data_IF_342149609316
#
_entry.id   IF_342149609316
#
_cell.length_a   1.000
_cell.length_b   1.000
_cell.length_c   1.000
_cell.angle_alpha   90.00
_cell.angle_beta   90.00
_cell.angle_gamma   90.00
#
_symmetry.space_group_name_H-M   'P 1'
#
loop_
_entity.id
_entity.type
_entity.pdbx_description
1 polymer ?
#
# COMPACT_ATOMS: atom_id res chain seq x y z
N UNK A 1 -3.25 -8.06 -29.20
CA UNK A 1 -4.11 -8.40 -28.41
C UNK A 1 -3.84 -9.14 -27.18
N UNK A 2 -3.37 -10.62 -27.50
CA UNK A 2 -3.39 -11.48 -26.43
C UNK A 2 -1.98 -11.28 -25.52
N UNK A 3 -0.65 -10.58 -26.24
CA UNK A 3 0.46 -10.16 -25.91
C UNK A 3 0.31 -8.89 -24.57
N UNK A 4 -0.74 -7.88 -25.48
CA UNK A 4 -1.06 -6.57 -24.91
C UNK A 4 -1.70 -6.77 -23.37
N UNK A 5 -2.65 -7.32 -23.53
CA UNK A 5 -3.22 -8.28 -22.16
C UNK A 5 -2.81 -8.61 -21.09
N UNK A 6 -1.29 -9.74 -21.91
CA UNK A 6 -0.51 -10.35 -20.71
C UNK A 6 0.15 -9.15 -20.38
N UNK A 7 0.84 -8.43 -20.78
CA UNK A 7 1.57 -6.99 -20.71
C UNK A 7 1.08 -6.08 -19.07
N UNK A 8 -0.26 -6.01 -19.41
CA UNK A 8 -1.12 -5.33 -18.81
C UNK A 8 -1.46 -6.09 -17.95
N UNK A 9 -1.21 -7.42 -17.49
CA UNK A 9 -2.07 -8.54 -16.61
C UNK A 9 -0.51 -8.81 -15.49
N UNK A 10 0.73 -9.13 -16.40
CA UNK A 10 1.81 -8.24 -15.60
C UNK A 10 2.37 -7.60 -14.84
N UNK A 11 2.03 -6.42 -15.31
CA UNK A 11 2.11 -5.15 -14.45
C UNK A 11 0.63 -5.33 -13.30
N UNK A 12 0.00 -5.74 -13.28
CA UNK A 12 -1.01 -5.91 -12.11
C UNK A 12 -0.53 -7.18 -11.34
N UNK A 13 -0.02 -8.18 -11.55
CA UNK A 13 0.39 -9.18 -10.50
C UNK A 13 1.74 -8.29 -10.11
N UNK A 14 2.60 -7.39 -10.69
CA UNK A 14 3.38 -6.55 -10.26
C UNK A 14 3.47 -5.84 -8.63
N UNK A 15 2.13 -4.78 -9.44
CA UNK A 15 1.69 -3.93 -8.11
C UNK A 15 0.92 -4.56 -6.98
N UNK A 16 0.62 -5.82 -6.97
CA UNK A 16 -0.09 -6.45 -6.31
C UNK A 16 0.99 -7.54 -5.46
N UNK A 17 1.74 -7.65 -6.02
CA UNK A 17 3.72 -8.32 -5.42
C UNK A 17 3.75 -7.25 -4.39
N UNK A 18 4.09 -6.03 -5.04
CA UNK A 18 4.92 -4.63 -4.67
C UNK A 18 3.66 -4.75 -3.44
N UNK A 19 2.45 -4.60 -3.44
CA UNK A 19 1.50 -3.84 -2.40
C UNK A 19 1.79 -5.14 -1.41
N UNK A 20 1.84 -6.42 -1.64
CA UNK A 20 2.17 -7.71 -0.71
C UNK A 20 3.76 -7.38 0.03
N UNK A 21 4.77 -7.35 -0.51
CA UNK A 21 5.83 -7.11 -0.02
C UNK A 21 5.92 -5.66 0.86
N UNK A 22 5.51 -4.50 0.90
CA UNK A 22 5.28 -3.65 1.59
C UNK A 22 4.83 -3.53 2.65
N UNK A 23 3.81 -4.35 2.85
CA UNK A 23 3.29 -4.94 4.03
C UNK A 23 3.91 -5.54 4.75
N UNK A 24 4.90 -6.54 4.62
CA UNK A 24 5.49 -7.05 4.88
C UNK A 24 7.05 -6.75 5.73
N UNK A 25 7.60 -5.58 4.68
CA UNK A 25 8.46 -5.01 5.40
C UNK A 25 7.84 -3.70 6.28
N UNK A 26 6.59 -3.07 6.81
CA UNK A 26 6.26 -2.37 7.60
C UNK A 26 6.30 -2.84 8.49
N UNK A 27 5.80 -4.10 9.05
CA UNK A 27 5.79 -5.09 9.86
C UNK A 27 7.16 -5.04 10.59
N UNK A 28 7.87 -5.50 9.81
CA UNK A 28 9.67 -5.64 9.93
C UNK A 28 10.13 -4.48 10.83
N UNK A 29 10.09 -3.39 9.84
CA UNK A 29 10.88 -2.36 10.63
C UNK A 29 9.99 -1.32 11.62
N UNK A 30 8.74 -1.60 11.69
CA UNK A 30 7.90 -1.35 13.39
C UNK A 30 8.38 -2.35 13.96
N UNK A 31 8.97 -3.58 14.21
CA UNK A 31 9.31 -4.72 15.14
C UNK A 31 10.57 -4.01 15.18
N UNK A 32 11.59 -3.79 14.40
CA UNK A 32 12.95 -3.53 15.17
C UNK A 32 12.69 -2.00 15.30
N UNK A 33 12.05 -1.39 14.80
CA UNK A 33 12.24 0.08 15.29
C UNK A 33 11.91 -0.19 17.03
N UNK A 34 11.21 -0.73 17.45
CA UNK A 34 10.27 -1.00 18.96
C UNK A 34 11.59 -1.91 19.56
N UNK A 35 12.31 -2.65 19.02
CA UNK A 35 13.31 -3.25 19.68
C UNK A 35 15.07 -2.78 19.66
N UNK A 36 15.04 -1.15 19.48
CA UNK A 36 16.48 -0.68 19.44
C UNK A 36 16.08 -0.06 21.00
N UNK A 37 17.26 -0.73 21.25
CA UNK A 37 18.17 -0.14 22.70
C UNK A 37 17.88 1.50 22.98
N UNK A 38 18.23 2.01 23.71
CA UNK A 38 18.99 3.43 24.31
C UNK A 38 17.95 4.35 23.92
N UNK A 39 16.97 4.24 23.49
CA UNK A 39 15.85 5.38 22.72
C UNK A 39 14.49 5.23 23.35
N UNK A 40 14.57 4.93 24.30
CA UNK A 40 13.95 4.92 25.43
C UNK A 40 12.16 5.98 25.15
N UNK A 41 12.74 7.28 24.82
CA UNK A 41 11.58 8.21 24.95
C UNK A 41 11.47 8.36 23.50
N UNK A 42 11.88 7.66 22.53
CA UNK A 42 11.49 8.72 21.26
C UNK A 42 11.34 7.16 19.94
N UNK A 43 11.63 5.84 20.60
CA UNK A 43 11.30 4.64 19.81
C UNK A 43 10.01 4.36 19.67
N UNK A 44 9.03 4.75 20.23
CA UNK A 44 7.14 4.73 20.12
C UNK A 44 6.82 5.69 18.89
N UNK A 45 7.79 6.87 19.06
CA UNK A 45 7.60 7.74 17.47
C UNK A 45 8.33 7.71 16.41
N UNK A 46 9.90 6.75 16.48
CA UNK A 46 10.28 6.21 15.59
C UNK A 46 9.73 5.04 14.68
N UNK A 47 8.73 4.28 15.13
CA UNK A 47 8.00 2.89 14.77
C UNK A 47 6.64 3.59 14.01
N UNK A 48 5.75 4.97 14.19
CA UNK A 48 5.21 5.30 13.23
C UNK A 48 5.60 5.59 11.88
N UNK A 49 6.92 5.56 11.69
CA UNK A 49 7.59 6.37 10.93
C UNK A 49 7.28 5.59 9.51
N UNK A 50 7.74 4.22 9.87
CA UNK A 50 8.08 3.08 8.59
C UNK A 50 6.61 3.13 8.75
N UNK A 51 5.12 2.81 9.89
CA UNK A 51 4.54 2.61 9.22
C UNK A 51 3.56 3.74 8.59
N UNK A 52 3.94 4.57 8.52
CA UNK A 52 3.19 5.72 8.24
C UNK A 52 3.37 5.88 6.24
N UNK A 53 4.51 5.68 6.49
CA UNK A 53 5.72 5.74 4.80
C UNK A 53 5.18 4.54 3.62
N UNK A 54 4.54 3.20 4.43
CA UNK A 54 4.08 1.83 4.40
C UNK A 54 2.72 2.00 4.01
N UNK A 55 2.27 2.50 4.30
CA UNK A 55 0.74 2.59 4.00
C UNK A 55 0.60 3.75 3.49
N UNK A 56 1.31 5.07 3.14
CA UNK A 56 0.79 5.98 1.95
C UNK A 56 1.25 5.23 0.44
N UNK A 57 2.28 4.12 0.25
CA UNK A 57 3.24 3.63 -0.58
C UNK A 57 2.25 2.34 -0.79
N UNK A 58 1.41 2.00 -0.09
CA UNK A 58 0.66 0.61 -0.05
C UNK A 58 -0.45 1.00 -1.30
N UNK A 59 -1.31 2.04 -0.48
CA UNK A 59 -2.29 3.04 -0.88
C UNK A 59 -1.95 3.46 -2.32
N UNK A 60 -0.65 3.62 -2.80
CA UNK A 60 0.02 4.02 -4.31
C UNK A 60 -0.32 2.67 -4.96
N UNK A 61 0.40 1.71 -4.50
CA UNK A 61 0.33 0.57 -5.67
C UNK A 61 -1.00 0.20 -5.87
N UNK A 62 -1.77 0.20 -4.49
CA UNK A 62 -3.51 -0.56 -4.83
C UNK A 62 -3.81 0.38 -6.22
N UNK A 63 -3.72 2.23 -5.55
CA UNK A 63 -4.23 3.02 -6.86
C UNK A 63 -4.10 2.65 -8.66
N UNK A 64 -2.38 2.16 -8.31
CA UNK A 64 -1.79 1.74 -10.06
C UNK A 64 -2.38 0.16 -10.07
N UNK A 65 -2.89 -0.13 -9.12
CA UNK A 65 -3.38 -1.56 -9.73
C UNK A 65 -4.71 -1.05 -10.40
N UNK A 66 -5.50 -0.46 -9.59
CA UNK A 66 -7.47 -0.39 -10.20
C UNK A 66 -6.85 0.37 -11.69
N UNK A 67 -5.86 1.51 -11.60
CA UNK A 67 -6.33 1.90 -13.23
C UNK A 67 -5.55 1.02 -13.98
N UNK A 68 -4.77 0.35 -14.03
CA UNK A 68 -4.42 -1.07 -14.86
C UNK A 68 -5.67 -1.51 -14.93
N UNK A 69 -6.35 -2.10 -14.13
CA UNK A 69 -7.66 -2.94 -14.24
C UNK A 69 -8.85 -2.28 -15.49
N UNK A 70 -8.75 -0.70 -14.88
CA UNK A 70 -9.25 -0.08 -16.03
C UNK A 70 -8.92 -0.38 -17.47
N UNK A 71 -7.88 -0.24 -17.98
CA UNK A 71 -7.08 -0.54 -18.74
C UNK A 71 -7.49 -1.65 -19.42
N UNK A 72 -7.10 -2.44 -18.84
CA UNK A 72 -7.74 -3.97 -18.77
C UNK A 72 -8.97 -4.02 -19.38
N UNK A 73 -10.13 -3.99 -18.96
CA UNK A 73 -11.49 -3.54 -19.23
C UNK A 73 -11.58 -3.08 -20.54
N UNK A 74 -10.73 -1.71 -20.55
CA UNK A 74 -11.26 -1.04 -21.77
C UNK A 74 -10.42 -1.78 -23.10
N UNK A 75 -8.94 -2.07 -22.91
CA UNK A 75 -8.51 -2.91 -24.15
C UNK A 75 -9.40 -4.18 -24.54
N UNK A 76 -10.05 -4.94 -23.82
CA UNK A 76 -10.76 -6.19 -23.98
C UNK A 76 -12.02 -5.38 -24.60
N UNK A 77 -12.51 -4.78 -24.25
CA UNK A 77 -13.48 -4.19 -24.89
C UNK A 77 -13.75 -3.85 -25.96
N UNK A 78 -13.09 -2.77 -26.50
CA UNK A 78 -12.19 -1.60 -28.01
C UNK A 78 -11.14 -2.47 -28.41
N UNK A 79 -10.37 -3.25 -28.83
CA UNK A 79 -9.52 -3.92 -29.55
C UNK A 79 -10.06 -3.93 -30.42
N UNK A 80 -10.74 -5.00 -30.71
CA UNK A 80 -11.47 -5.47 -32.08
C UNK A 80 -12.25 -4.64 -32.62
N UNK A 81 -12.37 -3.51 -32.34
CA UNK A 81 -13.34 -2.34 -32.66
C UNK A 81 -12.37 -0.86 -33.34
N UNK A 82 -11.29 -1.11 -32.80
CA UNK A 82 -10.29 0.18 -32.87
C UNK A 82 -8.79 -0.44 -32.63
N UNK A 83 -7.68 0.27 -33.51
CA UNK A 83 -6.59 0.60 -33.06
C UNK A 83 -5.81 1.63 -32.23
N UNK A 84 -7.19 2.52 -31.89
CA UNK A 84 -6.42 3.31 -31.25
C UNK A 84 -5.68 3.29 -29.82
N UNK A 85 -4.72 3.98 -29.21
CA UNK A 85 -3.51 3.33 -28.30
C UNK A 85 -3.47 2.23 -28.54
N UNK A 86 -3.19 1.74 -29.48
CA UNK A 86 -1.93 0.46 -29.99
C UNK A 86 -0.75 0.19 -28.76
N UNK A 87 -1.08 -0.59 -27.90
CA UNK A 87 0.02 -0.51 -27.26
C UNK A 87 0.91 0.09 -25.98
N UNK A 88 -0.69 1.20 -26.25
CA UNK A 88 -0.33 2.34 -24.91
C UNK A 88 -0.47 1.58 -23.74
N UNK A 89 0.67 1.72 -22.82
CA UNK A 89 0.36 1.29 -21.20
C UNK A 89 -0.09 2.70 -20.10
N UNK A 90 0.00 3.59 -20.67
CA UNK A 90 -0.27 4.62 -20.02
C UNK A 90 -1.76 4.25 -19.08
N UNK A 91 -1.86 3.83 -17.88
CA UNK A 91 -2.81 3.68 -17.29
C UNK A 91 -3.32 5.07 -16.51
N UNK A 92 -2.80 6.30 -16.24
CA UNK A 92 -3.19 7.25 -16.17
C UNK A 92 -4.24 8.12 -16.93
N UNK A 93 -4.70 8.10 -17.82
CA UNK A 93 -5.84 8.13 -18.70
C UNK A 93 -6.80 7.65 -17.89
N UNK A 94 -7.03 6.52 -16.97
CA UNK A 94 -8.14 5.77 -16.52
C UNK A 94 -8.51 6.37 -14.69
N UNK A 95 -6.98 7.78 -14.12
CA UNK A 95 -7.36 8.43 -12.86
C UNK A 95 -8.34 9.08 -12.31
N UNK A 96 -9.36 9.82 -13.50
CA UNK A 96 -10.44 9.87 -12.98
C UNK A 96 -12.14 8.80 -12.84
N UNK A 97 -11.67 7.63 -13.39
CA UNK A 97 -12.43 6.26 -13.34
C UNK A 97 -11.80 5.54 -12.16
N UNK A 98 -11.17 5.69 -10.91
CA UNK A 98 -10.74 5.38 -9.98
C UNK A 98 -11.01 6.35 -8.80
N UNK A 99 -10.95 5.40 -7.49
CA UNK A 99 -11.27 6.42 -6.65
C UNK A 99 -9.89 6.98 -6.14
N UNK A 100 -9.83 7.84 -5.13
CA UNK A 100 -8.59 9.25 -4.95
C UNK A 100 -7.75 8.05 -4.58
N UNK A 101 -6.17 8.76 -4.34
CA UNK A 101 -5.30 7.93 -3.49
C UNK A 101 -5.79 7.81 -1.87
N UNK A 102 -5.97 9.07 -1.42
CA UNK A 102 -6.34 9.15 -0.14
C UNK A 102 -7.61 8.21 0.38
N UNK A 103 -8.74 7.93 -0.21
CA UNK A 103 -10.13 7.27 -0.20
C UNK A 103 -9.10 5.97 -0.37
N UNK A 104 -8.49 5.21 -1.11
CA UNK A 104 -7.85 3.97 -0.88
C UNK A 104 -7.37 3.73 0.39
N UNK A 105 -6.20 5.04 0.78
CA UNK A 105 -5.35 5.04 2.12
C UNK A 105 -6.05 4.18 3.22
N UNK A 106 -7.45 5.24 3.05
CA UNK A 106 -8.46 4.76 4.14
C UNK A 106 -9.31 3.90 4.10
N UNK A 107 -9.38 2.80 3.27
CA UNK A 107 -10.09 2.04 2.72
C UNK A 107 -10.03 0.67 3.96
N UNK A 108 -11.09 -0.23 3.88
CA UNK A 108 -11.51 -1.30 4.88
C UNK A 108 -9.93 -1.63 5.08
N UNK A 109 -9.74 -2.47 3.82
CA UNK A 109 -8.21 -3.76 4.06
C UNK A 109 -7.09 -2.91 4.59
N UNK A 110 -6.83 -1.65 4.15
CA UNK A 110 -5.88 -0.37 4.68
C UNK A 110 -5.74 -0.13 5.74
N UNK A 111 -7.36 0.14 6.36
CA UNK A 111 -7.57 0.41 7.19
C UNK A 111 -7.23 -0.67 8.38
N UNK A 112 -7.76 -1.58 8.41
CA UNK A 112 -7.59 -2.52 9.57
C UNK A 112 -6.23 -3.38 9.28
N UNK A 113 -5.21 -3.15 8.35
CA UNK A 113 -4.26 -3.89 8.25
C UNK A 113 -3.24 -2.56 9.61
N UNK A 114 -3.24 -1.55 8.90
CA UNK A 114 -2.27 -0.49 9.71
C UNK A 114 -2.51 -0.19 10.43
N UNK A 115 -3.97 -0.06 10.36
CA UNK A 115 -4.60 0.36 11.95
C UNK A 115 -4.64 -0.57 13.14
N UNK A 116 -4.71 -1.71 12.97
CA UNK A 116 -4.15 -3.28 13.60
C UNK A 116 -3.09 -2.93 14.51
N UNK A 117 -1.74 -2.63 13.17
CA UNK A 117 -0.61 -2.37 13.73
C UNK A 117 -0.25 -1.38 14.70
N UNK A 118 -0.91 -0.11 14.32
CA UNK A 118 -0.97 0.95 14.94
C UNK A 118 -1.56 0.68 16.37
N UNK A 119 -2.26 0.04 16.87
CA UNK A 119 -3.45 -0.15 18.00
C UNK A 119 -2.28 -0.85 18.60
N UNK A 120 -1.23 -2.11 18.14
CA UNK A 120 -0.85 -2.33 18.92
C UNK A 120 0.59 -1.50 19.14
N UNK A 121 0.78 -1.17 19.04
CA UNK A 121 2.45 0.01 19.21
C UNK A 121 1.64 0.56 20.03
N UNK A 122 0.48 1.78 20.04
CA UNK A 122 0.21 2.22 21.27
C UNK A 122 0.20 1.22 22.59
N UNK A 123 -0.73 0.37 22.51
CA UNK A 123 -0.66 -1.06 23.34
C UNK A 123 0.75 -1.36 23.63
N UNK A 124 1.67 -1.04 23.50
CA UNK A 124 3.40 -1.78 23.87
C UNK A 124 3.31 -0.34 24.28
N UNK A 125 3.28 0.99 24.28
CA UNK A 125 3.44 2.17 24.46
C UNK A 125 3.07 2.42 26.01
N UNK A 126 1.52 1.69 26.20
CA UNK A 126 1.11 1.77 27.27
C UNK A 126 1.57 0.83 28.33
N UNK A 127 2.10 -0.27 28.00
CA UNK A 127 2.89 -1.01 28.96
C UNK A 127 4.30 -0.74 29.39
N UNK A 128 4.96 0.18 28.76
CA UNK A 128 5.94 0.39 28.87
C UNK A 128 6.22 1.61 29.69
N UNK A 129 4.74 2.46 29.87
CA UNK A 129 4.59 3.58 30.91
C UNK A 129 4.23 2.83 32.22
N UNK A 130 3.57 2.41 31.91
CA UNK A 130 2.91 1.31 33.72
C UNK A 130 4.51 1.15 34.03
N UNK A 131 5.39 0.44 33.65
CA UNK A 131 6.58 -0.51 34.33
C UNK A 131 7.01 0.41 34.62
N UNK A 132 7.57 2.17 34.08
CA UNK A 132 8.66 2.98 33.91
C UNK A 132 8.02 4.11 35.27
N UNK A 133 6.62 4.08 35.61
CA UNK A 133 5.87 4.80 36.44
C UNK A 133 5.65 4.15 38.02
N UNK A 134 6.41 2.75 38.17
CA UNK A 134 6.22 1.76 39.21
C UNK A 134 7.68 2.05 39.93
N UNK A 135 8.20 3.35 40.22
CA UNK A 135 9.94 3.30 41.32
C UNK A 135 9.32 4.91 41.60
#
# INVERSE_FOLDING_TARGET
MIKEIELIQNIIKRMAYNSFMIKGWAITLVVVSLLLKGTEKYQIWIAFIPLLIFWFLDAYFLWQERMYRRLYEWVIKNRLKTEEYLFDMNAYRFKDKVQSRVRIMFSITLGWFYGSIAILIIIYALVLSTTKGGC
#
